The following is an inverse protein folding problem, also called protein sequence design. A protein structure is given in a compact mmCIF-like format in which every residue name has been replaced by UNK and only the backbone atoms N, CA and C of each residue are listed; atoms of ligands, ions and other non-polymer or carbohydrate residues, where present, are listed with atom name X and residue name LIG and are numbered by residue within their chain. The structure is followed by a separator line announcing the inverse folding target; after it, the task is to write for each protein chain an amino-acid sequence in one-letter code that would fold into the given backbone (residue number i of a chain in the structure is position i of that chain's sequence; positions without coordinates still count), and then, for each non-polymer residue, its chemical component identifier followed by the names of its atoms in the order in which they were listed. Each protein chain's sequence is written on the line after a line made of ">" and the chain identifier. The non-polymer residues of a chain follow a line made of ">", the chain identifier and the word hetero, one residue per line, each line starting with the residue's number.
data_IF_848275678391
#
_entry.id   IF_848275678391
#
_cell.length_a   1.000
_cell.length_b   1.000
_cell.length_c   1.000
_cell.angle_alpha   90.00
_cell.angle_beta   90.00
_cell.angle_gamma   90.00
#
_symmetry.space_group_name_H-M   'P 1'
#
loop_
_entity.id
_entity.type
_entity.pdbx_description
1 polymer ?
#
# COMPACT_ATOMS: atom_id res chain seq x y z
N UNK A 1 25.92 18.80 29.13
CA UNK A 1 25.22 17.22 29.77
C UNK A 1 23.61 17.65 29.61
N UNK A 2 22.59 17.47 29.09
CA UNK A 2 21.36 17.56 28.67
C UNK A 2 20.37 16.40 29.05
N UNK A 3 20.22 16.58 30.87
CA UNK A 3 19.49 15.64 31.00
C UNK A 3 17.79 15.86 30.51
N UNK A 4 17.37 15.24 29.65
CA UNK A 4 16.19 14.88 29.37
C UNK A 4 15.86 14.39 28.50
N UNK A 5 16.42 12.70 28.73
CA UNK A 5 15.78 11.68 28.06
C UNK A 5 14.96 10.69 29.83
N UNK A 6 13.87 11.55 29.17
CA UNK A 6 12.72 10.76 29.64
C UNK A 6 12.66 9.16 29.12
N UNK A 7 12.74 8.39 29.85
CA UNK A 7 12.52 6.98 29.37
C UNK A 7 10.95 7.17 28.68
N UNK A 8 10.91 7.35 27.31
CA UNK A 8 10.00 6.67 26.99
C UNK A 8 9.42 4.94 27.43
N UNK A 9 8.38 5.30 28.00
CA UNK A 9 8.37 3.53 28.79
C UNK A 9 6.71 3.31 27.72
N UNK A 10 7.22 3.57 25.92
CA UNK A 10 6.42 2.72 25.39
C UNK A 10 6.68 1.48 24.55
N UNK A 11 6.13 0.21 24.72
CA UNK A 11 7.03 -0.54 24.10
C UNK A 11 7.38 -0.40 22.64
N UNK A 12 8.72 -1.29 22.07
CA UNK A 12 9.37 -1.17 21.29
C UNK A 12 9.17 -1.97 20.13
N UNK A 13 8.92 -1.85 18.85
CA UNK A 13 8.42 -2.55 18.28
C UNK A 13 9.55 -2.52 17.25
N UNK A 14 10.15 -3.67 16.37
CA UNK A 14 11.06 -3.94 15.52
C UNK A 14 10.38 -3.66 13.99
N UNK A 15 11.52 -2.65 13.61
CA UNK A 15 10.61 -2.26 12.26
C UNK A 15 10.86 -3.11 11.23
N UNK A 16 11.81 -4.28 11.19
CA UNK A 16 11.71 -5.29 10.49
C UNK A 16 10.28 -6.45 10.14
N UNK A 17 10.32 -6.35 11.85
CA UNK A 17 8.81 -7.25 12.13
C UNK A 17 8.13 -6.44 11.52
N UNK A 18 7.92 -5.78 11.47
CA UNK A 18 6.78 -4.37 11.11
C UNK A 18 7.01 -4.76 9.48
N UNK A 19 7.36 -4.57 8.69
CA UNK A 19 7.88 -4.58 7.30
C UNK A 19 7.19 -6.01 6.63
N UNK A 20 7.88 -7.20 7.13
CA UNK A 20 7.28 -8.04 6.91
C UNK A 20 5.56 -8.30 7.69
N UNK A 21 5.14 -8.71 8.72
CA UNK A 21 3.96 -8.65 8.51
C UNK A 21 2.69 -7.07 8.03
N UNK A 22 3.73 -6.25 7.28
CA UNK A 22 2.91 -5.55 6.21
C UNK A 22 2.96 -5.87 4.97
N UNK A 23 4.21 -6.64 4.37
CA UNK A 23 3.52 -7.95 3.06
C UNK A 23 2.75 -8.55 2.97
N UNK A 24 2.71 -9.04 4.45
CA UNK A 24 1.74 -10.28 4.23
C UNK A 24 0.70 -10.29 4.30
N UNK A 25 0.06 -8.88 5.55
CA UNK A 25 -1.42 -8.10 5.54
C UNK A 25 -2.01 -7.78 4.21
N UNK A 26 -0.86 -6.80 4.14
CA UNK A 26 -1.56 -5.77 2.89
C UNK A 26 -1.72 -6.74 1.52
N UNK A 27 -0.85 -7.77 1.13
CA UNK A 27 -0.80 -8.83 0.19
C UNK A 27 -2.31 -9.36 0.14
N UNK A 28 -2.53 -9.92 1.32
CA UNK A 28 -4.29 -10.77 1.87
C UNK A 28 -4.86 -9.66 1.61
N UNK A 29 -4.82 -8.60 1.94
CA UNK A 29 -6.02 -7.52 2.62
C UNK A 29 -6.41 -7.11 0.58
N UNK A 30 -5.28 -7.12 0.25
CA UNK A 30 -5.58 -6.37 -1.15
C UNK A 30 -6.33 -7.47 -2.52
N UNK A 31 -6.26 -8.69 -1.84
CA UNK A 31 -6.74 -10.07 -2.77
C UNK A 31 -8.06 -10.33 -2.03
N UNK A 32 -8.04 -10.45 -1.00
CA UNK A 32 -9.30 -10.38 0.13
C UNK A 32 -10.63 -9.34 -0.59
N UNK A 33 -9.73 -7.95 -0.85
CA UNK A 33 -11.25 -7.02 -1.04
C UNK A 33 -11.26 -7.07 -2.98
N UNK A 34 -10.53 -7.64 -3.60
CA UNK A 34 -10.89 -8.19 -5.46
C UNK A 34 -11.93 -9.24 -4.93
N UNK A 35 -11.14 -10.14 -4.10
CA UNK A 35 -12.82 -11.07 -4.19
C UNK A 35 -13.61 -10.71 -3.17
N UNK A 36 -13.85 -9.89 -2.57
CA UNK A 36 -14.82 -9.44 -2.22
C UNK A 36 -16.06 -9.04 -3.19
N UNK A 37 -15.67 -8.59 -4.28
CA UNK A 37 -16.78 -7.96 -5.51
C UNK A 37 -17.19 -6.53 -5.58
N UNK A 38 -16.73 -6.36 -3.79
CA UNK A 38 -16.90 -5.07 -4.00
C UNK A 38 -16.06 -3.67 -4.69
N UNK A 39 -15.17 -4.08 -5.19
CA UNK A 39 -14.09 -3.61 -6.16
C UNK A 39 -12.27 -3.76 -5.57
N UNK A 40 -11.45 -3.00 -6.06
CA UNK A 40 -10.37 -3.48 -5.55
C UNK A 40 -9.58 -2.34 -4.79
N UNK A 41 -8.49 -1.89 -4.16
CA UNK A 41 -8.13 -0.97 -3.16
C UNK A 41 -7.30 -0.29 -4.91
N UNK A 42 -7.54 1.40 -4.39
CA UNK A 42 -6.97 2.34 -6.09
C UNK A 42 -6.06 2.45 -6.57
N UNK A 43 -5.21 1.99 -5.60
CA UNK A 43 -3.90 1.88 -6.40
C UNK A 43 -3.79 0.39 -7.07
N UNK A 44 -4.00 -0.40 -6.19
CA UNK A 44 -4.29 -1.97 -6.78
C UNK A 44 -4.84 -1.97 -8.44
N UNK A 45 -5.95 -1.27 -8.45
CA UNK A 45 -7.17 -0.88 -9.45
C UNK A 45 -6.34 -0.68 -10.84
N UNK A 46 -5.01 -0.41 -10.95
CA UNK A 46 -4.36 0.00 -12.37
C UNK A 46 -3.76 -1.11 -12.57
N UNK A 47 -2.57 -1.81 -11.56
CA UNK A 47 -2.11 -3.38 -12.03
C UNK A 47 -3.28 -4.54 -12.17
N UNK A 48 -4.09 -3.83 -11.86
CA UNK A 48 -5.65 -5.00 -12.01
C UNK A 48 -5.96 -5.23 -12.70
N UNK A 49 -6.65 -3.90 -14.04
CA UNK A 49 -6.81 -2.97 -15.23
C UNK A 49 -5.72 -3.81 -16.35
N UNK A 50 -4.20 -3.98 -16.18
CA UNK A 50 -3.65 -4.25 -16.70
C UNK A 50 -3.67 -5.87 -16.80
N UNK A 51 -3.47 -6.76 -15.73
CA UNK A 51 -3.78 -8.01 -15.60
C UNK A 51 -4.78 -8.69 -16.43
N UNK A 52 -6.25 -8.01 -15.92
CA UNK A 52 -7.61 -8.36 -17.16
C UNK A 52 -7.25 -7.93 -18.53
N UNK A 53 -6.54 -6.69 -18.64
CA UNK A 53 -6.35 -6.12 -20.45
C UNK A 53 -5.45 -7.36 -20.91
N UNK A 54 -4.81 -7.88 -20.58
CA UNK A 54 -3.48 -8.39 -21.21
C UNK A 54 -3.43 -9.77 -20.06
N UNK A 55 -3.94 -10.61 -20.03
CA UNK A 55 -3.76 -11.85 -19.09
C UNK A 55 -2.19 -12.81 -19.46
N UNK A 56 -1.70 -12.72 -20.29
CA UNK A 56 -0.40 -12.95 -20.84
C UNK A 56 0.73 -12.86 -19.12
N UNK A 57 0.45 -11.69 -18.34
CA UNK A 57 1.21 -11.80 -17.02
C UNK A 57 0.14 -11.62 -15.54
N UNK A 58 0.57 -12.14 -14.94
CA UNK A 58 -0.04 -12.10 -13.61
C UNK A 58 -0.45 -10.61 -12.65
N UNK A 59 -1.38 -10.47 -11.87
CA UNK A 59 -1.70 -9.27 -11.24
C UNK A 59 0.13 -8.92 -10.58
N UNK A 60 0.38 -10.27 -9.90
CA UNK A 60 1.83 -9.94 -8.82
C UNK A 60 2.85 -9.16 -9.77
N UNK A 61 2.77 -9.38 -11.01
CA UNK A 61 4.06 -9.13 -12.22
C UNK A 61 3.38 -7.71 -12.76
N UNK A 62 2.31 -7.44 -12.98
CA UNK A 62 1.96 -6.19 -13.24
C UNK A 62 2.01 -5.17 -12.42
N UNK A 63 1.82 -5.83 -11.04
CA UNK A 63 2.02 -4.88 -9.80
C UNK A 63 3.64 -4.22 -9.86
N UNK A 64 4.44 -5.25 -10.12
CA UNK A 64 6.02 -5.64 -9.97
C UNK A 64 6.28 -4.16 -11.10
N UNK A 65 5.64 -4.38 -12.06
CA UNK A 65 6.19 -3.15 -12.85
C UNK A 65 5.75 -1.93 -12.87
N UNK A 66 4.23 -1.42 -12.31
CA UNK A 66 3.48 -0.37 -11.84
C UNK A 66 4.60 0.06 -10.84
N UNK A 67 4.98 -0.75 -9.73
CA UNK A 67 5.93 -0.17 -8.47
C UNK A 67 7.08 0.26 -8.84
N UNK A 68 7.71 0.07 -10.41
CA UNK A 68 8.88 0.55 -11.04
C UNK A 68 8.91 1.68 -11.71
N UNK A 69 7.57 1.82 -12.29
CA UNK A 69 7.38 3.05 -12.95
C UNK A 69 7.01 4.38 -11.83
N UNK A 70 6.38 3.46 -10.54
CA UNK A 70 6.47 4.86 -9.42
C UNK A 70 7.83 5.01 -9.06
N UNK A 71 8.47 4.16 -8.95
CA UNK A 71 9.81 4.39 -8.18
C UNK A 71 10.88 4.97 -9.11
N UNK A 72 10.93 4.42 -11.01
CA UNK A 72 11.20 5.74 -11.34
C UNK A 72 10.72 6.87 -10.91
N UNK A 73 9.21 7.28 -10.96
CA UNK A 73 9.26 8.57 -10.84
C UNK A 73 9.45 9.17 -10.03
N UNK A 74 9.90 9.00 -8.83
CA UNK A 74 9.94 9.57 -7.66
C UNK A 74 11.60 9.87 -7.79
N UNK A 75 12.24 9.09 -8.30
CA UNK A 75 14.03 9.38 -8.85
C UNK A 75 14.02 10.26 -9.76
N UNK A 76 13.08 10.65 -10.06
CA UNK A 76 12.77 12.12 -11.86
C UNK A 76 12.90 13.16 -10.92
N UNK A 77 11.66 12.89 -10.04
CA UNK A 77 10.99 14.06 -9.20
C UNK A 77 11.81 14.63 -8.31
N UNK A 78 12.51 13.85 -7.69
CA UNK A 78 13.71 14.34 -6.75
C UNK A 78 14.45 14.78 -7.56
N UNK A 79 15.30 14.80 -8.89
CA UNK A 79 16.21 14.84 -9.24
C UNK A 79 17.24 14.47 -8.72
N UNK A 80 17.59 12.78 -7.82
CA UNK A 80 18.54 12.82 -7.43
C UNK A 80 17.99 11.06 -7.64
N UNK A 81 19.12 9.96 -7.09
CA UNK A 81 19.30 8.70 -7.21
C UNK A 81 19.13 8.54 -5.25
N UNK A 82 18.05 7.84 -4.84
CA UNK A 82 18.17 7.40 -3.80
C UNK A 82 17.96 6.03 -3.87
N UNK A 83 19.17 5.17 -3.41
CA UNK A 83 19.48 3.59 -3.21
C UNK A 83 18.28 3.37 -2.38
N UNK A 84 17.64 4.13 -1.65
CA UNK A 84 16.45 3.52 -0.45
C UNK A 84 15.25 3.13 -1.23
N UNK A 85 15.13 3.79 -2.36
CA UNK A 85 14.24 3.51 -3.45
C UNK A 85 14.33 2.09 -4.06
N UNK A 86 15.50 2.12 -4.37
CA UNK A 86 16.00 0.69 -4.99
C UNK A 86 15.75 -0.56 -3.67
N UNK A 87 15.98 -0.57 -2.49
CA UNK A 87 15.46 -1.51 -1.64
C UNK A 87 13.68 -1.45 -1.58
N UNK A 88 13.02 -0.48 -1.57
CA UNK A 88 11.50 -0.72 -1.58
C UNK A 88 11.42 -1.32 -2.77
N UNK A 89 11.92 -1.47 -4.30
CA UNK A 89 11.76 -1.95 -5.05
C UNK A 89 12.09 -3.86 -4.86
N UNK A 90 12.67 -4.37 -4.27
CA UNK A 90 12.88 -5.68 -3.34
C UNK A 90 11.77 -5.68 -3.21
N UNK A 91 11.41 -4.97 -1.54
CA UNK A 91 9.98 -5.42 -1.15
C UNK A 91 9.21 -5.15 -1.87
N UNK A 92 8.66 -4.86 -2.66
CA UNK A 92 7.33 -4.49 -3.48
C UNK A 92 7.84 -6.05 -4.71
N UNK A 93 8.99 -6.56 -4.93
CA UNK A 93 8.99 -7.71 -5.36
C UNK A 93 8.06 -8.75 -4.59
N UNK A 94 9.02 -9.20 -3.30
CA UNK A 94 8.14 -10.02 -2.56
C UNK A 94 6.93 -9.67 -2.24
N UNK A 95 5.88 -8.27 -2.22
CA UNK A 95 4.64 -8.35 -1.76
C UNK A 95 3.73 -8.29 -3.46
N UNK A 96 4.59 -8.41 -4.50
CA UNK A 96 3.44 -8.68 -5.42
C UNK A 96 3.84 -10.40 -5.68
N UNK A 97 4.72 -11.06 -5.26
CA UNK A 97 4.82 -12.60 -5.64
C UNK A 97 3.89 -12.96 -4.25
N UNK A 98 3.51 -12.26 -3.15
CA UNK A 98 2.42 -13.09 -2.15
C UNK A 98 1.27 -12.47 -2.86
N UNK A 99 0.75 -11.51 -3.66
CA UNK A 99 -0.14 -11.31 -4.47
C UNK A 99 -0.52 -12.54 -5.22
N UNK A 100 0.12 -12.82 -6.16
CA UNK A 100 0.03 -14.33 -6.83
C UNK A 100 -0.29 -15.44 -5.99
N UNK A 101 0.58 -15.74 -4.81
CA UNK A 101 -0.02 -16.77 -4.10
C UNK A 101 -1.51 -16.45 -3.01
N UNK A 102 -1.65 -15.50 -2.69
CA UNK A 102 -3.08 -15.45 -2.09
C UNK A 102 -4.08 -15.36 -3.17
N UNK A 103 -3.78 -15.27 -4.34
CA UNK A 103 -4.86 -14.91 -5.33
C UNK A 103 -5.04 -16.67 -6.23
N UNK A 104 -4.07 -17.33 -5.84
CA UNK A 104 -4.03 -18.79 -6.00
C UNK A 104 -4.82 -19.52 -4.84
N UNK A 105 -4.45 -19.35 -3.91
CA UNK A 105 -4.95 -19.95 -2.29
C UNK A 105 -6.14 -19.93 -2.47
N UNK A 106 -6.51 -18.48 -2.76
CA UNK A 106 -8.40 -18.16 -2.25
C UNK A 106 -9.04 -18.10 -3.51
N UNK A 107 -8.46 -18.82 -5.05
CA UNK A 107 -9.01 -19.24 -5.78
C UNK A 107 -10.00 -20.38 -5.64
N UNK A 108 -11.33 -20.12 -5.20
CA UNK A 108 -12.35 -20.91 -4.78
C UNK A 108 -13.15 -20.56 -3.90
N UNK A 109 -12.63 -20.11 -3.49
CA UNK A 109 -13.92 -19.39 -2.15
C UNK A 109 -15.28 -18.74 -2.69
N UNK A 110 -15.99 -20.01 -3.02
CA UNK A 110 -17.45 -19.04 -3.14
C UNK A 110 -17.79 -17.95 -2.45
N UNK A 111 -18.20 -16.73 -2.33
CA UNK A 111 -18.87 -16.00 -1.31
C UNK A 111 -20.51 -15.62 -1.64
N UNK A 112 -21.03 -16.40 -0.72
CA UNK A 112 -22.52 -15.49 -0.63
C UNK A 112 -22.25 -14.11 -0.53
N UNK A 113 -23.97 -13.49 -0.90
CA UNK A 113 -23.51 -11.61 -0.85
C UNK A 113 -23.20 -11.17 0.36
N UNK A 114 -23.66 -11.96 1.42
CA UNK A 114 -23.43 -11.40 3.27
C UNK A 114 -22.15 -11.35 3.27
N UNK A 115 -21.33 -12.63 2.80
CA UNK A 115 -19.65 -12.17 3.24
C UNK A 115 -18.87 -11.40 2.16
N UNK A 116 -19.61 -10.90 1.40
CA UNK A 116 -18.86 -9.61 0.31
C UNK A 116 -18.85 -8.92 1.11
N UNK A 117 -19.74 -8.01 1.81
CA UNK A 117 -19.66 -6.89 2.50
C UNK A 117 -18.42 -7.29 3.64
N UNK A 118 -18.70 -8.06 4.54
CA UNK A 118 -17.64 -7.90 5.73
C UNK A 118 -16.31 -8.58 5.23
N UNK A 119 -15.97 -9.41 4.23
CA UNK A 119 -14.68 -9.65 3.41
C UNK A 119 -14.04 -7.85 2.64
N UNK A 120 -14.72 -6.92 2.43
CA UNK A 120 -14.87 -5.81 2.12
C UNK A 120 -14.11 -4.79 3.27
N UNK A 121 -15.21 -4.89 3.88
CA UNK A 121 -14.45 -4.13 5.28
C UNK A 121 -13.57 -5.12 6.37
N UNK A 122 -13.27 -5.90 6.48
CA UNK A 122 -11.88 -6.13 7.05
C UNK A 122 -11.05 -6.38 5.94
N UNK A 123 -10.93 -6.64 4.75
CA UNK A 123 -9.51 -6.60 4.53
C UNK A 123 -9.26 -4.80 3.84
N UNK A 124 -10.57 -3.93 3.90
CA UNK A 124 -10.54 -2.40 4.33
C UNK A 124 -9.48 -2.06 4.97
N UNK A 125 -9.67 -2.36 6.58
CA UNK A 125 -9.17 -2.37 7.85
C UNK A 125 -8.12 -3.14 7.86
N UNK A 126 -7.75 -3.98 7.04
CA UNK A 126 -6.38 -4.71 6.80
C UNK A 126 -5.16 -4.14 7.01
N UNK A 127 -5.66 -3.58 5.02
CA UNK A 127 -4.99 -2.72 4.17
C UNK A 127 -4.75 -1.29 5.03
N UNK A 128 -5.91 -0.74 5.72
CA UNK A 128 -5.33 0.64 6.59
C UNK A 128 -4.49 0.19 7.15
N UNK A 129 -4.32 -0.65 8.02
CA UNK A 129 -3.51 -1.04 9.34
C UNK A 129 -1.90 -1.85 8.84
N UNK A 130 -1.92 -2.31 7.74
CA UNK A 130 -0.96 -2.54 7.30
C UNK A 130 -0.13 -0.97 6.82
N UNK A 131 -0.64 -0.01 5.91
CA UNK A 131 -0.14 1.42 5.38
C UNK A 131 0.41 1.64 6.79
N UNK A 132 -0.76 1.67 7.89
CA UNK A 132 -0.06 2.75 8.86
C UNK A 132 0.98 2.00 9.79
N UNK A 133 1.19 1.15 9.85
CA UNK A 133 2.18 0.09 10.32
C UNK A 133 3.77 0.92 9.01
N UNK A 134 3.53 0.57 7.86
CA UNK A 134 4.18 0.65 6.61
C UNK A 134 5.54 1.97 7.07
N UNK A 135 3.66 2.94 7.14
CA UNK A 135 4.49 4.62 7.26
C UNK A 135 5.60 4.62 8.71
N UNK A 136 5.60 3.52 9.55
CA UNK A 136 6.11 3.84 10.59
C UNK A 136 7.44 2.68 10.93
N UNK A 137 7.58 2.10 10.07
CA UNK A 137 8.60 0.90 10.27
C UNK A 137 10.47 1.39 9.91
N UNK A 138 10.20 2.33 9.44
CA UNK A 138 11.44 2.99 9.31
C UNK A 138 12.48 2.42 8.49
N UNK A 139 12.14 1.49 7.51
CA UNK A 139 12.77 1.28 6.66
C UNK A 139 11.97 1.23 5.11
N UNK A 140 12.75 0.68 3.73
CA UNK A 140 12.02 0.93 2.46
C UNK A 140 10.38 0.49 2.41
N UNK A 141 9.78 0.55 1.91
CA UNK A 141 8.38 -0.14 2.16
C UNK A 141 8.30 -0.18 0.88
N UNK A 142 7.03 -0.82 0.35
CA UNK A 142 6.10 -1.13 -0.53
C UNK A 142 6.22 0.31 -1.19
N UNK A 143 6.54 -0.10 -2.77
CA UNK A 143 6.59 1.46 -3.77
C UNK A 143 5.21 2.21 -3.67
N UNK A 144 3.79 1.47 -4.12
CA UNK A 144 3.16 1.73 -3.98
C UNK A 144 2.61 2.76 -2.67
N UNK A 145 3.03 2.63 -1.49
CA UNK A 145 2.70 3.60 -0.21
C UNK A 145 3.86 4.46 -0.20
N UNK A 146 5.20 4.14 -0.91
CA UNK A 146 6.35 4.60 -0.64
C UNK A 146 5.86 6.21 -1.35
N UNK A 147 5.23 6.26 -2.72
CA UNK A 147 5.35 6.89 -3.61
C UNK A 147 4.54 8.42 -3.34
N UNK A 148 3.08 8.07 -2.54
CA UNK A 148 2.18 8.75 -1.89
C UNK A 148 2.65 9.65 -0.73
N UNK A 149 3.72 8.79 0.16
CA UNK A 149 4.17 9.33 1.09
C UNK A 149 5.57 10.51 0.79
N UNK A 150 6.61 10.47 -0.05
CA UNK A 150 7.34 10.90 -0.72
C UNK A 150 7.11 11.95 -1.30
N UNK A 151 5.37 11.79 -1.95
CA UNK A 151 4.95 12.96 -2.93
C UNK A 151 4.70 14.17 -1.90
N UNK A 152 4.01 13.67 -0.68
CA UNK A 152 3.55 14.70 0.43
C UNK A 152 4.45 15.01 1.07
N UNK A 153 5.99 14.67 1.20
CA UNK A 153 7.29 15.67 1.66
C UNK A 153 7.63 16.55 0.41
N UNK A 154 7.72 16.01 -0.88
CA UNK A 154 8.26 17.05 -1.81
C UNK A 154 7.16 17.87 -1.72
N UNK A 155 5.93 17.93 -1.58
CA UNK A 155 5.07 18.89 -1.90
C UNK A 155 4.48 19.93 -0.58
N UNK A 156 5.06 19.17 0.29
CA UNK A 156 4.66 19.86 1.64
C UNK A 156 3.60 19.78 2.15
N UNK A 157 2.57 18.76 1.78
CA UNK A 157 1.09 18.64 1.89
C UNK A 157 0.70 17.65 3.00
N UNK A 158 -0.16 17.73 3.63
CA UNK A 158 -0.74 16.52 4.51
C UNK A 158 -0.94 15.25 3.47
N UNK A 159 -0.51 13.93 4.41
CA UNK A 159 -0.28 12.75 3.34
C UNK A 159 -1.52 12.28 2.72
N UNK A 160 -2.91 12.00 4.10
CA UNK A 160 -4.21 11.99 3.45
C UNK A 160 -4.54 12.58 1.89
N UNK A 161 -4.65 14.08 1.72
CA UNK A 161 -4.66 14.41 0.59
C UNK A 161 -3.93 13.97 -0.55
N UNK A 162 -2.58 13.89 -0.94
CA UNK A 162 -1.79 13.41 -1.57
C UNK A 162 -2.34 12.24 -2.11
N UNK A 163 -2.51 11.55 -1.05
CA UNK A 163 -3.09 9.89 -0.54
C UNK A 163 -4.41 9.88 -1.39
N UNK A 164 -5.23 11.08 -1.29
CA UNK A 164 -6.79 10.80 -2.03
C UNK A 164 -6.81 11.51 -3.35
N UNK A 165 -5.43 12.24 -3.75
CA UNK A 165 -6.17 13.09 -4.99
C UNK A 165 -4.82 11.55 -5.67
N UNK A 166 -3.77 11.12 -5.55
CA UNK A 166 -2.80 9.83 -6.21
C UNK A 166 -4.25 8.21 -6.11
N UNK A 167 -5.08 8.07 -5.35
CA UNK A 167 -6.36 7.14 -5.24
C UNK A 167 -7.07 7.34 -6.40
N UNK A 168 -7.48 8.97 -6.48
CA UNK A 168 -8.77 9.17 -7.66
C UNK A 168 -7.71 9.64 -9.36
N UNK A 169 -6.80 9.50 -8.74
CA UNK A 169 -5.58 9.25 -10.41
C UNK A 169 -5.91 7.96 -10.75
N UNK A 170 -5.43 7.04 -9.78
CA UNK A 170 -5.63 5.60 -10.26
C UNK A 170 -7.10 4.94 -10.94
N UNK A 171 -7.74 5.67 -9.92
CA UNK A 171 -9.52 5.30 -10.25
C UNK A 171 -9.89 5.78 -12.04
N UNK A 172 -9.59 7.04 -12.18
CA UNK A 172 -9.48 7.40 -13.53
C UNK A 172 -9.17 6.73 -14.81
N UNK A 173 -7.38 6.68 -14.62
CA UNK A 173 -6.98 5.42 -15.25
C UNK A 173 -7.52 3.83 -15.30
N UNK A 174 -7.55 3.45 -14.43
CA UNK A 174 -8.61 2.21 -14.56
C UNK A 174 -9.59 2.09 -15.33
N UNK A 175 -10.62 3.42 -15.06
CA UNK A 175 -11.74 3.28 -15.76
C UNK A 175 -11.35 3.42 -17.38
N UNK A 176 -10.05 3.98 -17.72
CA UNK A 176 -9.98 4.81 -18.89
C UNK A 176 -9.00 3.27 -19.37
N UNK A 177 -8.59 2.22 -18.66
CA UNK A 177 -7.91 1.34 -19.11
C UNK A 177 -8.72 0.13 -19.38
N UNK A 178 -9.80 -0.05 -18.94
CA UNK A 178 -10.84 -0.70 -18.80
C UNK A 178 -12.01 -0.62 -19.61
N UNK A 179 -12.44 0.63 -19.59
CA UNK A 179 -13.29 1.06 -21.10
C UNK A 179 -12.53 0.70 -22.57
N UNK A 180 -11.20 1.12 -23.10
CA UNK A 180 -10.62 0.84 -23.65
C UNK A 180 -10.27 -0.44 -24.63
N UNK A 181 -9.91 -1.02 -23.42
CA UNK A 181 -9.29 -2.73 -23.69
C UNK A 181 -10.56 -3.77 -23.68
N UNK A 182 -11.28 -3.05 -22.85
CA UNK A 182 -12.38 -4.41 -22.17
C UNK A 182 -13.91 -4.05 -22.49
N UNK A 183 -13.90 -2.57 -23.24
CA UNK A 183 -15.07 -2.22 -23.99
C UNK A 183 -16.31 -1.79 -22.45
N UNK A 184 -15.94 -1.93 -21.20
CA UNK A 184 -16.69 -2.29 -19.35
C UNK A 184 -15.69 -1.46 -18.64
N UNK A 185 -16.48 -0.91 -17.60
CA UNK A 185 -15.25 -0.92 -16.37
C UNK A 185 -15.52 -1.97 -15.28
N UNK A 186 -14.27 -2.55 -15.52
CA UNK A 186 -13.61 -3.74 -14.71
C UNK A 186 -12.76 -3.11 -13.41
N UNK A 187 -13.15 -4.17 -12.67
CA UNK A 187 -12.30 -3.67 -10.96
C UNK A 187 -13.18 -2.53 -10.00
N UNK A 188 -13.48 -1.50 -10.52
CA UNK A 188 -13.95 -0.25 -9.82
C UNK A 188 -15.55 -1.07 -9.67
N UNK A 189 -15.92 -1.19 -7.95
CA UNK A 189 -16.39 -0.85 -7.22
C UNK A 189 -17.03 0.10 -6.68
N UNK A 190 -18.25 0.54 -6.02
CA UNK A 190 -18.82 0.93 -4.78
C UNK A 190 -17.73 0.86 -3.75
N UNK A 191 -17.00 0.18 -3.15
CA UNK A 191 -16.18 -0.25 -2.20
C UNK A 191 -14.68 0.37 -2.48
N UNK A 192 -14.18 0.70 -4.08
CA UNK A 192 -12.80 1.00 -4.62
C UNK A 192 -13.01 2.52 -4.40
N UNK A 193 -14.48 3.48 -4.85
CA UNK A 193 -14.54 4.63 -4.55
C UNK A 193 -14.64 4.92 -3.30
N UNK A 194 -15.06 4.44 -2.02
CA UNK A 194 -15.22 4.74 -1.01
C UNK A 194 -13.90 4.65 -0.20
N UNK A 195 -13.27 3.58 -0.21
CA UNK A 195 -12.05 3.67 0.11
C UNK A 195 -11.19 4.47 -0.37
N UNK A 196 -11.12 5.13 -1.81
CA UNK A 196 -10.01 5.84 -2.84
C UNK A 196 -9.99 7.28 -1.53
N UNK A 197 -11.31 7.57 -1.11
CA UNK A 197 -11.67 8.76 -0.24
C UNK A 197 -11.80 8.24 1.01
N UNK A 198 -11.74 7.39 2.04
CA UNK A 198 -11.71 7.42 3.19
C UNK A 198 -10.69 7.30 3.86
N UNK A 199 -9.60 6.11 2.98
CA UNK A 199 -8.70 5.61 3.67
C UNK A 199 -7.32 6.07 4.31
N UNK A 200 -6.68 7.57 2.95
CA UNK A 200 -5.94 8.43 3.86
C UNK A 200 -6.40 8.99 5.15
N UNK A 201 -7.90 9.06 5.46
CA UNK A 201 -7.84 9.82 6.81
C UNK A 201 -7.90 8.42 7.88
N UNK A 202 -8.78 7.72 7.52
CA UNK A 202 -8.04 6.16 8.30
C UNK A 202 -6.72 6.06 8.56
N UNK A 203 -6.16 6.04 7.98
CA UNK A 203 -4.88 5.49 7.80
C UNK A 203 -3.85 6.25 8.85
N UNK A 204 -4.37 7.63 8.65
CA UNK A 204 -3.93 9.00 9.54
C UNK A 204 -4.09 8.56 11.07
N UNK A 205 -5.46 8.14 10.95
CA UNK A 205 -6.60 7.72 12.54
C UNK A 205 -6.07 6.65 13.24
N UNK A 206 -5.53 5.54 12.19
CA UNK A 206 -4.80 4.15 13.13
C UNK A 206 -3.41 4.74 13.61
N UNK A 207 -2.86 5.65 12.61
CA UNK A 207 -1.11 6.10 12.56
C UNK A 207 -1.22 6.62 13.67
N UNK A 208 -2.09 7.50 14.09
CA UNK A 208 -2.03 8.15 15.22
C UNK A 208 -2.01 7.30 16.73
N UNK A 209 -3.05 6.09 16.91
CA UNK A 209 -2.86 5.37 17.49
C UNK A 209 -1.98 4.59 18.09
N UNK A 210 -1.03 4.13 16.86
CA UNK A 210 0.09 3.42 17.19
C UNK A 210 0.96 4.37 17.47
N UNK A 211 1.44 5.72 17.14
CA UNK A 211 2.23 6.61 17.81
C UNK A 211 1.87 6.76 19.17
N UNK A 212 0.78 6.50 19.61
CA UNK A 212 0.53 6.63 21.49
C UNK A 212 0.88 5.55 21.45
N UNK A 213 0.82 4.13 21.79
CA UNK A 213 1.15 3.02 22.29
C UNK A 213 2.68 2.09 22.16
N UNK A 214 3.24 2.68 20.88
CA UNK A 214 4.22 1.91 20.19
C UNK A 214 5.29 3.13 19.58
N UNK A 215 6.61 2.55 19.93
CA UNK A 215 7.73 3.07 18.98
C UNK A 215 7.98 2.19 18.41
N UNK A 216 8.48 2.71 17.39
CA UNK A 216 9.04 1.89 15.84
C UNK A 216 10.35 2.12 15.99
N UNK A 217 11.11 1.27 15.76
CA UNK A 217 12.85 1.15 15.85
C UNK A 217 13.09 0.51 14.35
N UNK A 218 13.98 0.77 13.69
CA UNK A 218 14.27 0.08 12.49
C UNK A 218 16.14 0.17 12.96
N UNK A 219 16.81 -0.90 12.28
CA UNK A 219 18.22 -1.27 12.10
C UNK A 219 18.82 0.06 11.47
N UNK A 220 18.37 0.71 10.08
CA UNK A 220 18.35 1.84 9.21
C UNK A 220 18.93 2.97 10.62
N UNK A 221 17.76 3.37 11.02
CA UNK A 221 17.25 4.20 12.43
C UNK A 221 18.34 4.33 13.63
N UNK A 222 18.77 3.22 14.00
CA UNK A 222 19.98 3.35 15.00
C UNK A 222 20.93 3.74 14.20
N UNK A 223 21.61 2.97 12.62
CA UNK A 223 22.67 3.47 12.51
C UNK A 223 22.83 5.14 12.02
N UNK A 224 21.61 5.49 11.59
CA UNK A 224 22.06 7.15 11.30
C UNK A 224 21.92 7.85 12.50
N UNK A 225 21.97 7.54 13.46
CA UNK A 225 21.70 8.07 15.52
C UNK A 225 22.89 7.72 15.74
N UNK A 226 23.98 6.95 15.35
CA UNK A 226 25.65 6.44 15.60
C UNK A 226 26.50 7.05 14.41
N UNK A 227 26.69 8.14 13.69
CA UNK A 227 26.92 9.07 12.97
C UNK A 227 26.37 10.96 13.99
#
# INVERSE_FOLDING_TARGET
>A
MNTNEQTDKRPVWRGELALLIVILINSFGVVLMLDSGAGISAISSVPYAFSESFPALTLGTWTYIFQGILVAALMILRKKFVPTYLFSFVVGFAFSKMLDVYKTALAGLTMGIGYQIVYFIVSYLVICLGIALSNRCGLPIIPTDLFPREMADILKVPYSRVKITFDVTCLAVTAGLTFCFLGHIKGLGIGTILAAFTMGKVIGMIGNILDRHFRFVSVLTERSKSF
#
